data_IF_615514437019
#
_entry.id   IF_615514437019
#
_cell.length_a   1.000
_cell.length_b   1.000
_cell.length_c   1.000
_cell.angle_alpha   90.00
_cell.angle_beta   90.00
_cell.angle_gamma   90.00
#
_symmetry.space_group_name_H-M   'P 1'
#
loop_
_entity.id
_entity.type
_entity.pdbx_description
1 polymer ?
#
# COMPACT_ATOMS: atom_id res chain seq x y z
N UNK A 1 14.23 -28.89 9.23
CA UNK A 1 14.52 -27.53 8.35
C UNK A 1 14.66 -26.63 9.47
N UNK A 2 15.82 -25.67 9.39
CA UNK A 2 16.74 -24.46 10.28
C UNK A 2 16.47 -23.71 8.69
N UNK A 3 15.98 -22.47 9.85
CA UNK A 3 16.32 -21.49 8.96
C UNK A 3 17.52 -20.44 9.19
N UNK A 4 17.96 -20.02 8.10
CA UNK A 4 19.29 -19.50 8.30
C UNK A 4 19.26 -18.08 7.38
N UNK A 5 19.05 -17.05 7.11
CA UNK A 5 19.32 -16.95 9.01
C UNK A 5 18.00 -16.80 10.17
N UNK A 6 18.36 -16.94 11.71
CA UNK A 6 17.41 -16.81 12.30
C UNK A 6 16.73 -17.99 12.93
N UNK A 7 17.36 -18.94 13.13
CA UNK A 7 17.23 -20.14 13.89
C UNK A 7 17.55 -19.47 15.63
N UNK A 8 16.56 -19.94 15.92
CA UNK A 8 15.96 -20.17 17.30
C UNK A 8 15.66 -18.64 17.94
N UNK A 9 15.23 -17.70 16.45
CA UNK A 9 14.29 -16.55 16.66
C UNK A 9 13.11 -16.73 16.61
N UNK A 10 12.22 -16.22 17.63
CA UNK A 10 10.59 -16.19 17.33
C UNK A 10 9.85 -15.22 16.62
N UNK A 11 10.03 -15.30 15.49
CA UNK A 11 9.98 -14.52 14.11
C UNK A 11 8.17 -14.36 14.21
N UNK A 12 7.62 -13.28 14.50
CA UNK A 12 6.12 -13.25 14.65
C UNK A 12 5.89 -13.82 13.04
N UNK A 13 4.51 -14.58 13.03
CA UNK A 13 4.06 -15.02 11.95
C UNK A 13 3.08 -13.61 11.30
N UNK A 14 3.09 -13.55 10.73
CA UNK A 14 1.31 -12.42 9.81
C UNK A 14 0.93 -13.41 8.46
N UNK A 15 0.00 -13.15 8.16
CA UNK A 15 -1.15 -13.52 7.20
C UNK A 15 -0.80 -12.64 6.33
N UNK A 16 -0.39 -12.23 5.19
CA UNK A 16 -0.09 -11.96 3.50
C UNK A 16 -1.76 -11.88 2.97
N UNK A 17 -2.71 -10.86 2.91
CA UNK A 17 -3.69 -11.13 2.11
C UNK A 17 -4.38 -10.16 0.92
N UNK A 18 -4.68 -10.85 -0.18
CA UNK A 18 -5.12 -9.84 -1.24
C UNK A 18 -6.62 -10.71 -1.51
N UNK A 19 -7.42 -11.25 -0.27
CA UNK A 19 -8.42 -11.50 -0.64
C UNK A 19 -9.27 -11.54 0.57
N UNK A 20 -10.65 -12.33 1.01
CA UNK A 20 -11.32 -12.14 2.16
C UNK A 20 -11.26 -13.60 2.81
N UNK A 21 -10.24 -14.35 1.98
CA UNK A 21 -10.01 -15.85 2.46
C UNK A 21 -8.97 -15.43 3.56
N UNK A 22 -8.07 -14.67 3.00
CA UNK A 22 -6.74 -14.49 3.82
C UNK A 22 -7.09 -13.79 5.26
N UNK A 23 -7.91 -12.78 5.48
CA UNK A 23 -8.41 -12.34 6.72
C UNK A 23 -9.71 -13.36 7.50
N UNK A 24 -9.87 -14.72 6.55
CA UNK A 24 -10.60 -15.56 7.91
C UNK A 24 -9.82 -16.45 8.13
N UNK A 25 -8.29 -17.19 7.52
CA UNK A 25 -7.73 -17.99 8.02
C UNK A 25 -6.58 -16.47 9.29
N UNK A 26 -6.65 -15.55 8.90
CA UNK A 26 -5.95 -14.89 9.98
C UNK A 26 -6.70 -14.33 11.33
N UNK A 27 -7.62 -14.37 10.98
CA UNK A 27 -8.68 -14.29 12.04
C UNK A 27 -8.97 -15.46 12.75
N UNK A 28 -9.17 -16.48 12.30
CA UNK A 28 -9.41 -18.48 13.19
C UNK A 28 -7.98 -18.81 13.65
N UNK A 29 -6.74 -18.14 13.29
CA UNK A 29 -5.23 -18.71 13.49
C UNK A 29 -5.04 -17.77 14.69
N UNK A 30 -5.67 -16.39 14.45
CA UNK A 30 -5.11 -15.04 15.76
C UNK A 30 -4.35 -15.18 15.23
N UNK A 31 -4.01 -14.44 14.23
CA UNK A 31 -2.43 -14.07 13.75
C UNK A 31 -2.86 -12.25 13.26
N UNK A 32 -1.64 -11.46 13.31
CA UNK A 32 -1.66 -10.33 12.50
C UNK A 32 -2.15 -10.43 10.95
N UNK A 33 -2.38 -9.40 10.56
CA UNK A 33 -3.12 -9.77 9.15
C UNK A 33 -2.34 -8.23 8.38
N UNK A 34 -1.85 -8.42 7.42
CA UNK A 34 -1.66 -7.35 6.25
C UNK A 34 -2.40 -7.58 5.24
N UNK A 35 -2.95 -6.60 4.54
CA UNK A 35 -3.65 -6.65 3.44
C UNK A 35 -3.15 -5.55 2.45
N UNK A 36 -3.15 -5.88 1.29
CA UNK A 36 -2.55 -5.69 0.06
C UNK A 36 -3.32 -4.61 -0.77
N UNK A 37 -3.78 -3.33 0.10
CA UNK A 37 -4.30 -2.76 -0.45
C UNK A 37 -4.00 -2.10 -1.74
N UNK A 38 -3.39 -2.07 -2.24
CA UNK A 38 -2.24 -1.21 -3.39
C UNK A 38 -2.77 -2.70 -4.60
N UNK A 39 -3.29 -4.12 -4.18
CA UNK A 39 -3.37 -5.02 -4.89
C UNK A 39 -4.57 -4.89 -5.99
N UNK A 40 -5.66 -5.33 -4.19
CA UNK A 40 -7.50 -5.43 -4.37
C UNK A 40 -7.76 -4.65 -3.26
N UNK A 41 -7.99 -3.38 -4.00
CA UNK A 41 -8.21 -2.03 -3.52
C UNK A 41 -10.08 -2.70 -2.67
N UNK A 42 -10.93 -2.59 -3.96
CA UNK A 42 -12.11 -3.15 -3.50
C UNK A 42 -12.67 -3.87 -2.22
N UNK A 43 -11.66 -5.15 -2.13
CA UNK A 43 -12.02 -5.98 -0.83
C UNK A 43 -11.77 -5.44 0.39
N UNK A 44 -10.61 -4.47 0.23
CA UNK A 44 -10.29 -3.94 1.47
C UNK A 44 -11.03 -3.32 2.52
N UNK A 45 -12.21 -3.35 2.52
CA UNK A 45 -13.17 -2.77 3.78
C UNK A 45 -13.70 -4.15 4.60
N UNK A 46 -14.24 -4.95 3.25
CA UNK A 46 -14.68 -6.29 3.50
C UNK A 46 -13.64 -7.27 4.23
N UNK A 47 -12.73 -7.33 3.55
CA UNK A 47 -11.25 -7.60 4.51
C UNK A 47 -11.03 -7.67 5.95
N UNK A 48 -10.98 -6.21 5.89
CA UNK A 48 -10.74 -5.61 7.41
C UNK A 48 -11.76 -6.14 8.62
N UNK A 49 -13.28 -6.06 8.17
CA UNK A 49 -14.69 -6.45 8.84
C UNK A 49 -14.23 -7.62 9.22
N UNK A 50 -14.11 -8.42 8.23
CA UNK A 50 -14.18 -10.11 8.08
C UNK A 50 -12.78 -10.58 9.58
N UNK A 51 -11.76 -10.00 9.35
CA UNK A 51 -10.36 -10.26 10.35
C UNK A 51 -11.05 -9.90 11.82
N UNK A 52 -11.74 -8.64 11.92
CA UNK A 52 -11.85 -7.96 13.15
C UNK A 52 -13.24 -9.10 13.94
N UNK A 53 -14.46 -8.76 13.02
CA UNK A 53 -15.56 -10.05 13.54
C UNK A 53 -15.02 -11.18 13.78
N UNK A 54 -14.23 -11.97 13.43
CA UNK A 54 -14.12 -13.63 13.74
C UNK A 54 -12.84 -13.54 13.81
N UNK A 55 -12.28 -12.62 14.61
CA UNK A 55 -10.67 -12.42 15.46
C UNK A 55 -11.06 -13.69 16.96
N UNK A 56 -9.79 -14.77 16.47
CA UNK A 56 -10.05 -15.68 17.90
C UNK A 56 -8.71 -15.01 18.34
N UNK A 57 -8.21 -15.09 19.50
CA UNK A 57 -6.99 -14.96 20.77
C UNK A 57 -6.52 -15.89 20.31
N UNK A 58 -5.20 -15.48 20.40
CA UNK A 58 -3.79 -16.75 20.18
C UNK A 58 -2.95 -16.68 21.65
N UNK A 59 -2.36 -17.38 21.38
CA UNK A 59 -1.01 -17.24 22.41
C UNK A 59 0.29 -16.15 21.85
N UNK A 60 0.32 -15.70 20.47
CA UNK A 60 0.64 -15.06 20.00
C UNK A 60 0.31 -13.61 20.42
N UNK A 61 -1.34 -13.19 19.88
CA UNK A 61 -1.67 -12.02 19.50
C UNK A 61 -3.36 -12.11 20.46
N UNK A 62 -3.06 -11.41 21.15
CA UNK A 62 -4.75 -10.89 21.92
C UNK A 62 -5.82 -10.01 22.03
N UNK A 63 -5.11 -9.48 20.88
CA UNK A 63 -6.53 -8.58 20.35
C UNK A 63 -6.28 -8.44 18.54
N UNK A 64 -7.17 -7.89 17.49
CA UNK A 64 -6.78 -8.00 15.95
C UNK A 64 -5.53 -6.60 15.65
N UNK A 65 -4.94 -6.97 14.92
CA UNK A 65 -3.99 -6.30 14.70
C UNK A 65 -4.05 -6.06 13.22
N UNK A 66 -4.18 -5.19 12.64
CA UNK A 66 -3.91 -4.90 10.82
C UNK A 66 -3.37 -3.59 10.59
N UNK A 67 -2.53 -4.19 9.38
CA UNK A 67 -1.60 -3.33 8.68
C UNK A 67 -1.67 -3.44 7.10
N UNK A 68 -1.86 -2.25 6.87
CA UNK A 68 -1.75 -1.95 5.48
C UNK A 68 -0.89 -1.70 4.37
N UNK A 69 -0.81 -2.58 3.77
CA UNK A 69 -0.08 -2.11 1.87
C UNK A 69 -0.54 -1.17 1.45
N UNK A 70 -0.08 0.13 1.12
CA UNK A 70 -0.59 1.52 0.39
C UNK A 70 0.63 1.94 -0.37
N UNK A 71 0.07 2.29 -1.67
CA UNK A 71 1.30 2.99 -2.76
C UNK A 71 0.91 4.61 -2.48
N UNK A 72 2.08 5.40 -1.95
CA UNK A 72 2.09 6.35 -1.26
C UNK A 72 3.28 7.08 -2.80
N UNK A 73 3.19 8.19 -2.79
CA UNK A 73 3.64 8.97 -3.90
C UNK A 73 3.97 10.44 -3.33
N UNK A 74 5.23 10.57 -2.74
CA UNK A 74 5.27 11.91 -1.91
C UNK A 74 6.44 12.79 -2.59
N UNK A 75 6.47 14.04 -2.96
CA UNK A 75 7.12 14.76 -3.33
C UNK A 75 7.11 16.09 -2.70
N UNK A 76 8.09 17.03 -3.01
CA UNK A 76 7.99 19.19 -2.08
C UNK A 76 6.77 19.45 -2.73
N UNK A 77 6.38 18.97 -4.09
CA UNK A 77 4.66 19.61 -4.12
C UNK A 77 3.66 18.26 -4.79
N UNK A 78 2.15 18.57 -4.87
CA UNK A 78 1.35 17.94 -5.42
C UNK A 78 2.04 17.71 -7.10
N UNK A 79 1.85 18.57 -8.12
CA UNK A 79 2.48 18.62 -9.73
C UNK A 79 3.85 17.13 -9.44
N UNK A 80 4.74 17.77 -8.83
CA UNK A 80 6.30 16.86 -9.07
C UNK A 80 5.70 15.57 -8.56
N UNK A 81 4.78 15.13 -7.13
CA UNK A 81 4.27 13.86 -6.98
C UNK A 81 3.50 13.08 -8.15
N UNK A 82 2.78 13.70 -8.92
CA UNK A 82 1.85 13.28 -10.02
C UNK A 82 2.89 13.30 -10.77
N UNK A 83 3.69 13.90 -11.24
CA UNK A 83 4.69 13.23 -12.42
C UNK A 83 5.16 12.18 -11.60
N UNK A 84 5.84 11.94 -10.68
CA UNK A 84 6.97 10.74 -10.01
C UNK A 84 5.66 9.90 -10.46
N UNK A 85 4.91 9.86 -9.95
CA UNK A 85 3.53 8.83 -10.08
C UNK A 85 3.26 8.17 -11.56
N UNK A 86 3.50 8.60 -12.24
CA UNK A 86 3.44 8.42 -13.82
C UNK A 86 4.75 7.03 -14.11
N UNK A 87 5.55 7.24 -13.33
CA UNK A 87 6.32 6.06 -13.67
C UNK A 87 5.73 4.41 -13.55
N UNK A 88 4.42 4.35 -12.16
CA UNK A 88 4.10 3.67 -11.64
C UNK A 88 2.49 3.83 -12.39
N UNK A 89 2.04 4.16 -12.91
CA UNK A 89 1.17 4.41 -13.92
C UNK A 89 1.25 3.60 -15.10
N UNK A 90 2.41 4.38 -15.85
CA UNK A 90 3.07 3.10 -17.01
C UNK A 90 3.50 1.60 -16.83
N UNK A 91 3.96 1.35 -15.87
CA UNK A 91 4.37 0.30 -15.48
C UNK A 91 3.04 -0.65 -15.24
N UNK A 92 2.30 -0.06 -14.27
CA UNK A 92 0.62 -1.22 -14.95
C UNK A 92 0.04 -0.63 -16.06
N UNK A 93 -0.22 0.31 -16.67
CA UNK A 93 -0.65 -0.24 -18.44
C UNK A 93 0.35 -0.92 -19.22
N UNK A 94 1.91 -0.99 -18.83
CA UNK A 94 2.51 -1.90 -19.42
C UNK A 94 2.37 -3.27 -18.82
N UNK A 95 2.34 -3.65 -17.93
CA UNK A 95 1.83 -5.33 -17.59
C UNK A 95 0.25 -5.61 -17.81
N UNK A 96 -0.46 -4.58 -17.45
CA UNK A 96 -1.79 -5.16 -18.29
C UNK A 96 -2.12 -5.44 -19.52
N UNK A 97 -1.29 -4.61 -20.61
CA UNK A 97 -0.85 -4.70 -21.65
C UNK A 97 -0.09 -5.66 -22.79
N UNK A 98 0.28 -6.64 -21.64
CA UNK A 98 1.36 -7.77 -22.04
C UNK A 98 2.82 -7.18 -22.16
N UNK A 99 3.32 -6.12 -21.81
CA UNK A 99 4.55 -5.52 -21.92
C UNK A 99 5.76 -5.54 -20.65
N UNK A 100 5.41 -6.40 -19.95
CA UNK A 100 6.44 -5.90 -18.50
C UNK A 100 7.97 -5.75 -18.58
N UNK A 101 8.10 -5.10 -18.53
CA UNK A 101 9.37 -4.72 -18.05
C UNK A 101 9.76 -3.47 -16.93
N UNK A 102 10.99 -2.86 -17.24
CA UNK A 102 11.65 -2.21 -16.02
C UNK A 102 10.30 -0.84 -16.14
N UNK A 103 10.98 -0.61 -14.64
CA UNK A 103 10.16 1.23 -14.53
C UNK A 103 10.51 1.99 -15.31
N UNK A 104 9.33 2.60 -15.87
CA UNK A 104 10.06 4.06 -17.20
C UNK A 104 10.08 5.14 -16.24
N UNK A 105 10.87 6.16 -16.82
CA UNK A 105 11.31 7.27 -16.70
C UNK A 105 9.35 7.94 -16.47
N UNK A 106 9.29 8.91 -15.39
CA UNK A 106 8.18 9.73 -15.42
C UNK A 106 7.71 10.68 -16.67
N UNK A 107 6.52 10.54 -17.04
CA UNK A 107 6.12 11.69 -18.13
C UNK A 107 5.14 12.84 -17.80
N UNK A 108 5.66 13.92 -18.10
CA UNK A 108 4.38 14.93 -17.88
C UNK A 108 3.49 14.97 -18.10
N UNK A 109 2.10 15.77 -17.49
CA UNK A 109 0.70 15.33 -18.13
C UNK A 109 0.31 14.03 -18.97
N UNK A 110 1.10 12.64 -18.20
CA UNK A 110 0.72 11.28 -18.58
C UNK A 110 -0.79 11.39 -18.05
N UNK A 111 -1.48 11.36 -16.94
CA UNK A 111 -2.99 11.72 -17.42
C UNK A 111 -3.92 11.97 -18.58
N UNK A 112 -3.10 13.05 -18.74
CA UNK A 112 -4.30 14.51 -19.72
C UNK A 112 -3.91 13.26 -21.13
N UNK A 113 -3.35 12.48 -21.43
CA UNK A 113 -2.94 11.60 -22.32
C UNK A 113 -3.47 10.53 -22.65
N UNK A 114 -4.09 9.91 -21.00
CA UNK A 114 -4.53 8.30 -21.26
C UNK A 114 -5.72 8.50 -21.89
N UNK A 115 -6.57 7.78 -22.69
CA UNK A 115 -7.34 7.20 -23.18
C UNK A 115 -8.74 6.87 -22.18
N UNK A 116 -10.08 6.77 -22.17
CA UNK A 116 -10.86 6.24 -21.15
C UNK A 116 -10.28 5.00 -20.41
N UNK A 117 -10.15 4.26 -21.58
CA UNK A 117 -9.62 2.66 -20.89
C UNK A 117 -8.80 2.85 -20.29
N UNK A 118 -7.52 3.36 -20.69
CA UNK A 118 -5.99 3.07 -19.53
C UNK A 118 -6.75 3.75 -18.50
N UNK A 119 -7.59 5.53 -18.54
CA UNK A 119 -7.53 6.02 -17.28
C UNK A 119 -8.81 5.03 -16.45
N UNK A 120 -9.42 3.69 -16.27
CA UNK A 120 -10.64 3.62 -16.00
C UNK A 120 -9.31 2.32 -15.15
N UNK A 121 -8.98 1.83 -15.84
CA UNK A 121 -7.78 0.42 -15.50
C UNK A 121 -7.18 0.92 -13.98
N UNK A 122 -6.46 2.98 -14.20
CA UNK A 122 -5.60 3.31 -13.50
C UNK A 122 -6.39 3.74 -12.30
N UNK A 123 -7.51 4.33 -12.40
CA UNK A 123 -8.44 4.53 -11.24
C UNK A 123 -8.44 3.39 -10.49
N UNK A 124 -9.13 2.26 -11.06
CA UNK A 124 -9.50 0.95 -10.00
C UNK A 124 -8.17 0.61 -9.48
N UNK A 125 -6.85 0.27 -10.07
CA UNK A 125 -5.57 -0.13 -9.76
C UNK A 125 -5.08 0.49 -8.52
N UNK A 126 -5.47 2.00 -8.52
CA UNK A 126 -4.42 2.84 -7.21
C UNK A 126 -5.73 3.92 -6.75
N UNK A 127 -7.21 3.34 -7.17
CA UNK A 127 -8.19 3.71 -5.51
C UNK A 127 -7.76 4.15 -4.54
N UNK A 128 -6.93 3.36 -3.80
CA UNK A 128 -5.91 3.44 -2.28
C UNK A 128 -4.87 4.44 -2.44
N UNK A 129 -4.30 5.08 -3.78
CA UNK A 129 -2.99 5.54 -3.45
C UNK A 129 -2.98 6.70 -2.74
N UNK A 130 -2.01 7.15 -2.22
CA UNK A 130 -1.84 8.53 -1.19
C UNK A 130 -0.69 9.34 -2.67
N UNK A 131 -1.01 10.49 -3.13
CA UNK A 131 -0.13 10.83 -4.20
C UNK A 131 -0.14 12.38 -3.80
N UNK A 132 0.70 13.10 -3.52
CA UNK A 132 1.11 14.58 -3.73
C UNK A 132 2.05 15.23 -2.78
N UNK A 133 2.18 16.58 -2.23
CA UNK A 133 2.55 17.37 -1.37
C UNK A 133 2.56 16.64 0.53
N UNK A 134 3.31 17.74 1.09
CA UNK A 134 3.16 16.67 2.65
C UNK A 134 1.52 17.08 3.11
N UNK A 135 0.97 18.03 2.90
CA UNK A 135 -0.25 18.72 3.37
C UNK A 135 -1.39 17.29 2.94
N UNK A 136 -1.04 17.08 1.67
CA UNK A 136 -1.81 16.15 1.13
C UNK A 136 -1.73 14.44 1.21
N UNK A 137 -0.51 13.95 1.47
CA UNK A 137 0.04 12.92 2.19
C UNK A 137 -0.61 12.96 3.97
N UNK A 138 -0.19 13.80 4.75
CA UNK A 138 -1.04 13.78 5.59
C UNK A 138 -2.17 13.65 5.68
N UNK A 139 -3.20 14.18 4.69
CA UNK A 139 -4.35 13.74 4.31
C UNK A 139 -5.05 13.20 4.37
N UNK A 140 -4.40 12.19 3.37
CA UNK A 140 -4.95 11.13 2.59
C UNK A 140 -4.22 9.93 3.96
N UNK A 141 -2.86 9.94 4.81
CA UNK A 141 -2.58 8.79 5.69
C UNK A 141 -3.27 8.96 6.55
N UNK A 142 -4.13 10.05 6.94
CA UNK A 142 -4.69 10.11 8.18
C UNK A 142 -6.69 9.66 7.71
N UNK A 143 -6.32 10.13 6.73
CA UNK A 143 -8.25 9.62 5.86
C UNK A 143 -7.85 7.85 6.15
N UNK A 144 -7.02 7.51 5.96
CA UNK A 144 -6.57 5.87 5.70
C UNK A 144 -6.92 5.14 6.60
N UNK A 145 -5.81 5.85 7.72
CA UNK A 145 -6.28 5.04 8.81
C UNK A 145 -7.15 5.05 9.73
N UNK A 146 -8.41 6.38 9.30
CA UNK A 146 -9.13 7.07 10.12
C UNK A 146 -10.85 5.66 9.62
N UNK A 147 -10.71 6.04 8.34
CA UNK A 147 -11.33 4.78 7.54
C UNK A 147 -11.42 3.25 8.10
N UNK A 148 -10.26 2.78 7.88
CA UNK A 148 -9.64 1.49 8.03
C UNK A 148 -9.65 1.27 9.37
N UNK A 149 -9.47 2.14 10.23
CA UNK A 149 -8.49 1.54 11.74
C UNK A 149 -7.72 0.73 12.39
N UNK A 150 -6.60 1.27 10.63
CA UNK A 150 -5.48 0.01 10.66
C UNK A 150 -4.13 0.80 11.82
N UNK A 151 -3.56 -0.48 12.64
CA UNK A 151 -2.82 -0.44 13.37
C UNK A 151 -1.18 0.35 12.66
N UNK A 152 -1.09 -0.18 11.58
CA UNK A 152 -0.15 -0.20 10.52
C UNK A 152 0.07 0.38 9.22
N UNK A 153 0.72 1.10 8.55
CA UNK A 153 0.42 1.07 7.30
C UNK A 153 2.06 0.77 6.87
N UNK A 154 2.46 -0.57 5.38
CA UNK A 154 3.39 -0.67 4.64
C UNK A 154 3.92 -0.06 4.01
N UNK A 155 4.49 0.87 3.19
CA UNK A 155 4.34 1.71 2.44
C UNK A 155 5.58 1.67 1.18
N UNK A 156 4.47 1.28 0.00
CA UNK A 156 5.38 1.26 -1.18
C UNK A 156 5.28 2.46 -2.58
N UNK A 157 6.57 2.56 -2.94
CA UNK A 157 6.50 3.52 -3.88
C UNK A 157 7.47 3.09 -4.86
N UNK A 158 7.45 2.45 -6.49
CA UNK A 158 7.82 2.31 -7.53
C UNK A 158 8.76 3.16 -8.26
N UNK A 159 8.98 4.56 -7.61
CA UNK A 159 9.35 5.37 -8.39
C UNK A 159 10.53 5.17 -9.13
N UNK A 160 11.18 5.71 -10.48
CA UNK A 160 11.97 5.57 -11.59
C UNK A 160 13.78 5.88 -11.08
N UNK A 161 13.32 7.12 -10.30
CA UNK A 161 14.31 7.81 -9.87
C UNK A 161 14.57 7.53 -8.44
N UNK A 162 15.66 6.88 -7.77
CA UNK A 162 16.57 5.65 -6.34
C UNK A 162 16.25 7.24 -5.73
N UNK A 163 16.71 8.18 -5.72
CA UNK A 163 17.11 9.63 -4.92
C UNK A 163 15.75 10.09 -4.82
N UNK A 164 14.56 10.30 -5.69
CA UNK A 164 13.38 10.95 -5.27
C UNK A 164 12.76 10.09 -4.55
N UNK A 165 12.94 8.55 -5.39
CA UNK A 165 12.43 7.54 -4.26
C UNK A 165 12.40 7.43 -2.89
N UNK A 166 13.59 7.39 -2.34
CA UNK A 166 14.38 7.75 -0.90
C UNK A 166 13.51 8.80 -0.46
N UNK A 167 13.82 9.86 -1.12
CA UNK A 167 12.78 11.37 -0.15
C UNK A 167 11.18 11.51 -0.10
N UNK A 168 10.71 10.47 -1.15
CA UNK A 168 9.04 10.11 -0.91
C UNK A 168 9.10 9.24 0.03
N UNK A 169 9.91 8.18 0.56
CA UNK A 169 10.22 7.51 2.15
C UNK A 169 10.19 8.67 3.31
N UNK A 170 10.76 9.00 3.13
CA UNK A 170 11.38 10.53 4.01
C UNK A 170 10.05 11.30 4.20
N UNK A 171 9.68 12.17 3.44
CA UNK A 171 8.46 13.24 3.40
C UNK A 171 7.75 12.45 4.04
N UNK A 172 7.15 10.95 3.59
CA UNK A 172 5.84 10.08 4.38
C UNK A 172 6.03 9.78 5.60
N UNK A 173 7.64 9.82 6.25
CA UNK A 173 8.29 9.48 7.87
C UNK A 173 8.09 10.77 8.65
N UNK A 174 8.39 12.27 8.19
CA UNK A 174 8.22 13.49 8.41
C UNK A 174 6.97 13.85 8.66
N UNK A 175 5.81 13.42 7.78
CA UNK A 175 4.06 13.25 7.98
C UNK A 175 3.94 12.51 9.05
N UNK A 176 4.81 11.41 9.35
CA UNK A 176 4.10 10.38 10.15
C UNK A 176 4.40 10.75 11.42
N UNK A 177 5.71 11.45 12.17
CA UNK A 177 6.22 11.98 13.19
C UNK A 177 5.00 13.06 13.44
N UNK A 178 4.61 14.45 12.56
CA UNK A 178 4.12 15.19 12.84
C UNK A 178 2.42 14.70 13.41
N UNK A 179 2.14 13.89 12.90
CA UNK A 179 0.91 12.69 13.48
C UNK A 179 0.77 12.37 14.68
N UNK A 180 2.09 12.20 15.74
CA UNK A 180 2.04 11.76 16.85
C UNK A 180 2.03 13.24 17.94
#
# INVERSE_FOLDING_TARGET
>A
VQAVPGAGLDVPIWILGSSTFGAQLAAYLGLPFAFASHFAPAMMMDAIAIYRERFRPSAQLAAPYVMLGLTVVAAESDAEARFLFSSLQQSTLNNRTGRPGRVPPPIADFEARLDPYARAILADAYACAVVGGPDKIQQGVQDMIQRTGADELMVTANVFDHERRKRSFEIVAEVHRALK
#
